data_IF_148305548050
#
_entry.id   IF_148305548050
#
_cell.length_a   1.000
_cell.length_b   1.000
_cell.length_c   1.000
_cell.angle_alpha   90.00
_cell.angle_beta   90.00
_cell.angle_gamma   90.00
#
_symmetry.space_group_name_H-M   'P 1'
#
loop_
_entity.id
_entity.type
_entity.pdbx_description
1 polymer ?
#
# COMPACT_ATOMS: atom_id res chain seq x y z
N UNK A 1 -13.15 5.37 15.45
CA UNK A 1 -12.69 6.46 15.83
C UNK A 1 -11.87 7.15 15.24
N UNK A 2 -10.42 6.49 15.85
CA UNK A 2 -9.21 7.10 14.84
C UNK A 2 -9.40 7.42 13.07
N UNK A 3 -9.94 6.82 12.87
CA UNK A 3 -9.99 6.40 11.20
C UNK A 3 -10.94 7.60 10.91
N UNK A 4 -11.96 7.62 11.56
CA UNK A 4 -13.03 8.64 10.88
C UNK A 4 -12.43 10.26 12.00
N UNK A 5 -11.51 10.73 12.82
CA UNK A 5 -10.92 11.73 12.96
C UNK A 5 -10.04 11.95 12.08
N UNK A 6 -9.05 10.50 12.01
CA UNK A 6 -7.76 10.77 10.90
C UNK A 6 -8.58 11.06 9.50
N UNK A 7 -9.18 10.17 8.81
CA UNK A 7 -9.67 10.89 7.84
C UNK A 7 -10.16 12.14 7.20
N UNK A 8 -10.87 12.81 9.07
CA UNK A 8 -11.58 14.46 8.50
C UNK A 8 -10.12 15.52 9.24
N UNK A 9 -8.84 15.13 9.03
CA UNK A 9 -7.82 16.03 9.24
C UNK A 9 -7.28 15.88 10.31
N UNK A 10 -8.29 15.51 11.18
CA UNK A 10 -8.26 15.60 12.99
C UNK A 10 -6.65 14.90 13.57
N UNK A 11 -5.81 14.74 13.12
CA UNK A 11 -4.94 14.30 13.40
C UNK A 11 -4.59 14.38 14.83
N UNK A 12 -4.09 15.23 15.43
CA UNK A 12 -4.04 15.71 17.13
C UNK A 12 -4.94 14.95 18.17
N UNK A 13 -6.05 14.89 17.22
CA UNK A 13 -7.24 14.48 18.27
C UNK A 13 -7.37 12.33 17.93
N UNK A 14 -7.27 12.42 16.80
CA UNK A 14 -6.76 10.71 16.70
C UNK A 14 -5.89 10.73 17.66
N UNK A 15 -4.67 11.04 17.81
CA UNK A 15 -3.43 11.12 18.57
C UNK A 15 -3.98 11.17 19.95
N UNK A 16 -4.54 11.94 20.35
CA UNK A 16 -5.12 12.05 21.97
C UNK A 16 -5.88 10.48 22.35
N UNK A 17 -6.59 10.60 21.41
CA UNK A 17 -7.47 9.27 21.01
C UNK A 17 -6.99 7.81 21.48
N UNK A 18 -5.68 7.51 20.84
CA UNK A 18 -4.85 6.24 21.14
C UNK A 18 -4.16 6.75 22.29
N UNK A 19 -3.74 7.62 22.67
CA UNK A 19 -2.77 7.92 23.85
C UNK A 19 -3.84 7.70 25.24
N UNK A 20 -4.56 8.25 24.92
CA UNK A 20 -5.71 8.31 26.01
C UNK A 20 -6.56 6.60 26.48
N UNK A 21 -6.51 5.36 25.43
CA UNK A 21 -7.06 4.38 25.07
C UNK A 21 -6.88 3.38 26.66
N UNK A 22 -7.81 2.74 26.78
CA UNK A 22 -7.16 1.80 28.85
C UNK A 22 -6.20 0.59 28.22
N UNK A 23 -5.88 0.45 26.93
CA UNK A 23 -5.39 -0.80 26.36
C UNK A 23 -4.07 -0.25 25.33
N UNK A 24 -3.42 -1.28 25.09
CA UNK A 24 -2.53 -1.02 24.08
C UNK A 24 -3.16 -0.90 22.83
N UNK A 25 -3.12 -0.17 21.47
CA UNK A 25 -3.23 0.71 20.02
C UNK A 25 -3.04 -0.97 19.28
N UNK A 26 -4.44 -1.39 18.92
CA UNK A 26 -3.87 -2.42 18.02
C UNK A 26 -3.26 -1.87 16.85
N UNK A 27 -2.63 -3.05 15.72
CA UNK A 27 -1.89 -2.54 14.38
C UNK A 27 -2.48 -1.72 13.67
N UNK A 28 -4.03 -2.29 13.90
CA UNK A 28 -5.24 -1.61 12.60
C UNK A 28 -5.83 -0.50 13.11
N UNK A 29 -5.41 0.01 14.25
CA UNK A 29 -5.56 1.33 14.98
C UNK A 29 -4.46 2.32 14.33
N UNK A 30 -3.19 1.97 14.40
CA UNK A 30 -1.86 2.39 13.91
C UNK A 30 -2.18 2.23 11.99
N UNK A 31 -2.25 1.61 11.79
CA UNK A 31 -2.54 1.93 10.08
C UNK A 31 -3.79 2.58 10.09
N UNK A 32 -4.55 2.85 10.83
CA UNK A 32 -5.56 3.79 10.59
C UNK A 32 -5.17 5.21 11.07
N UNK A 33 -4.01 5.69 11.76
CA UNK A 33 -3.33 6.96 11.89
C UNK A 33 -2.30 6.91 10.70
N UNK A 34 -1.66 6.21 10.07
CA UNK A 34 -0.92 5.92 9.55
C UNK A 34 -1.71 6.09 7.58
N UNK A 35 -2.30 5.74 7.40
CA UNK A 35 -3.25 5.82 5.97
C UNK A 35 -3.87 7.42 5.90
N UNK A 36 -4.17 7.95 7.43
CA UNK A 36 -4.38 9.54 7.55
C UNK A 36 -3.33 10.36 7.50
N UNK A 37 -2.53 10.16 8.19
CA UNK A 37 -1.49 10.56 8.03
C UNK A 37 -0.76 10.83 7.03
N UNK A 38 -1.07 10.17 5.55
CA UNK A 38 -0.78 9.98 4.42
C UNK A 38 -1.29 11.42 4.10
N UNK A 39 -2.82 10.68 3.87
CA UNK A 39 -3.54 11.83 3.01
C UNK A 39 -3.47 13.43 3.32
N UNK A 40 -3.44 13.72 4.83
CA UNK A 40 -2.76 15.24 4.98
C UNK A 40 -1.70 15.62 5.34
N UNK A 41 -0.62 14.99 4.53
CA UNK A 41 0.62 14.69 4.20
C UNK A 41 1.59 15.02 5.88
N UNK A 42 1.13 14.23 6.64
CA UNK A 42 1.81 14.18 8.06
C UNK A 42 3.06 13.35 7.89
N UNK A 43 4.36 13.37 7.21
CA UNK A 43 5.30 12.48 7.29
C UNK A 43 5.77 11.62 8.55
N UNK A 44 5.85 12.87 9.31
CA UNK A 44 6.55 12.60 10.60
C UNK A 44 5.61 11.29 11.51
N UNK A 45 4.04 11.59 11.50
CA UNK A 45 3.52 10.86 11.94
C UNK A 45 3.26 9.50 11.40
N UNK A 46 3.37 9.35 10.03
CA UNK A 46 3.08 8.32 9.41
C UNK A 46 4.70 7.22 9.94
N UNK A 47 5.72 8.32 9.78
CA UNK A 47 6.70 7.40 10.17
C UNK A 47 6.67 6.50 11.91
N UNK A 48 6.34 7.65 12.80
CA UNK A 48 6.02 6.85 13.91
C UNK A 48 5.02 5.52 14.40
N UNK A 49 3.98 5.67 13.24
CA UNK A 49 2.87 4.78 12.89
C UNK A 49 3.22 3.49 12.45
N UNK A 50 3.76 3.51 11.65
CA UNK A 50 4.23 2.87 10.74
C UNK A 50 5.65 1.89 11.47
N UNK A 51 6.47 2.31 12.21
CA UNK A 51 7.73 1.85 12.80
C UNK A 51 6.73 1.05 13.96
N UNK A 52 5.83 1.37 14.75
CA UNK A 52 4.98 0.47 15.45
C UNK A 52 4.04 -0.69 15.24
N UNK A 53 3.90 -0.38 13.57
CA UNK A 53 2.71 -1.61 12.43
C UNK A 53 4.21 -2.76 12.56
N UNK A 54 5.56 -2.14 12.09
CA UNK A 54 6.58 -3.30 11.75
C UNK A 54 6.97 -3.71 13.10
N UNK A 55 7.23 -3.28 14.12
CA UNK A 55 6.83 -4.16 15.58
C UNK A 55 5.95 -5.43 16.07
N UNK A 56 4.80 -4.67 15.36
CA UNK A 56 3.70 -5.88 15.50
C UNK A 56 3.35 -6.53 14.96
N UNK A 57 3.27 -6.57 13.29
CA UNK A 57 3.31 -6.82 12.40
C UNK A 57 4.31 -6.95 11.10
N UNK A 58 5.67 -7.59 11.08
CA UNK A 58 6.63 -7.32 10.34
C UNK A 58 6.55 -8.18 9.08
N UNK A 59 5.53 -8.92 9.21
CA UNK A 59 5.42 -9.55 7.96
C UNK A 59 4.51 -9.01 6.71
N UNK A 60 3.60 -7.73 7.81
CA UNK A 60 2.79 -7.10 6.84
C UNK A 60 3.18 -6.29 6.12
N UNK A 61 3.41 -6.73 4.41
CA UNK A 61 3.77 -5.97 3.06
C UNK A 61 3.51 -4.77 2.77
N UNK A 62 1.87 -4.56 3.20
CA UNK A 62 1.13 -3.68 2.63
C UNK A 62 1.58 -2.69 3.44
N UNK A 63 2.27 -2.40 4.84
CA UNK A 63 2.49 -1.55 5.62
C UNK A 63 3.73 -1.00 4.95
N UNK A 64 4.63 -1.20 5.03
CA UNK A 64 6.02 -1.23 4.17
C UNK A 64 6.00 -0.18 2.73
N UNK A 65 5.06 -1.03 1.86
CA UNK A 65 4.76 -0.38 0.44
C UNK A 65 4.12 0.97 0.99
N UNK A 66 3.55 1.14 2.20
CA UNK A 66 2.94 2.47 2.30
C UNK A 66 3.95 3.57 2.56
N UNK A 67 4.59 2.96 3.34
CA UNK A 67 5.47 4.13 3.69
C UNK A 67 6.68 4.52 2.75
N UNK A 68 7.02 3.34 2.10
CA UNK A 68 8.30 4.06 0.92
C UNK A 68 7.38 4.29 -0.19
N UNK A 69 5.89 4.48 -0.76
CA UNK A 69 5.38 5.06 -1.25
C UNK A 69 4.86 6.66 -0.59
N UNK A 70 5.22 6.65 0.56
CA UNK A 70 4.63 8.04 0.96
C UNK A 70 6.56 8.80 0.87
N UNK A 71 7.37 7.57 1.08
CA UNK A 71 8.61 8.42 0.60
C UNK A 71 9.55 8.74 -0.52
N UNK A 72 8.76 8.28 -1.34
CA UNK A 72 8.63 8.48 -2.97
C UNK A 72 7.86 9.52 -3.54
N UNK A 73 6.64 9.49 -3.12
CA UNK A 73 6.41 10.93 -3.11
C UNK A 73 6.58 12.23 -3.05
N UNK A 74 7.55 12.48 -1.42
CA UNK A 74 8.51 13.59 -0.64
C UNK A 74 10.05 13.12 -1.63
N UNK A 75 10.08 12.31 -2.57
CA UNK A 75 11.08 12.07 -3.31
C UNK A 75 12.74 12.17 -2.43
N UNK A 76 12.41 11.71 -1.15
CA UNK A 76 13.50 10.85 -0.55
C UNK A 76 13.50 9.15 -1.27
N UNK A 77 14.35 8.85 -2.15
CA UNK A 77 14.67 8.09 -2.93
C UNK A 77 15.70 7.32 -1.71
N UNK A 78 16.72 7.58 -1.17
CA UNK A 78 17.18 7.30 0.09
C UNK A 78 16.26 6.26 0.75
N UNK A 79 15.06 7.08 1.56
CA UNK A 79 14.35 5.98 2.37
C UNK A 79 13.39 5.08 1.74
N UNK A 80 13.24 4.99 0.14
CA UNK A 80 12.36 4.22 -0.40
C UNK A 80 13.64 2.95 -0.12
N UNK A 81 14.80 3.32 -0.51
CA UNK A 81 15.54 2.45 -0.89
C UNK A 81 16.52 1.33 0.54
N UNK A 82 16.20 2.00 1.62
CA UNK A 82 16.16 2.24 2.79
C UNK A 82 15.22 0.95 3.22
N UNK A 83 13.70 1.15 2.71
CA UNK A 83 12.51 0.53 3.44
C UNK A 83 12.47 -0.68 2.36
N UNK A 84 13.18 -0.78 0.57
CA UNK A 84 13.03 -2.17 0.18
C UNK A 84 14.20 -3.11 1.16
N UNK A 85 15.17 -2.42 1.45
CA UNK A 85 16.28 -3.34 1.98
C UNK A 85 16.22 -3.94 3.19
N UNK A 86 15.00 -3.22 4.45
CA UNK A 86 14.20 -3.43 5.45
C UNK A 86 13.36 -4.70 4.83
N UNK A 87 12.56 -4.50 3.88
CA UNK A 87 11.72 -5.40 3.32
C UNK A 87 12.39 -6.86 3.45
N UNK A 88 13.80 -6.62 2.26
CA UNK A 88 14.34 -8.14 1.84
C UNK A 88 14.44 -9.05 3.17
N UNK A 89 15.97 -7.64 4.25
CA UNK A 89 15.87 -8.59 5.34
C UNK A 89 14.83 -9.32 6.30
N UNK A 90 14.10 -8.37 6.23
CA UNK A 90 12.66 -9.36 6.77
C UNK A 90 12.13 -10.65 6.21
N UNK A 91 12.61 -10.60 4.88
CA UNK A 91 12.03 -11.66 4.01
C UNK A 91 10.41 -11.60 3.51
N UNK A 92 9.93 -10.38 3.81
CA UNK A 92 8.50 -9.57 3.18
C UNK A 92 8.66 -9.09 1.96
N UNK A 93 7.80 -9.91 1.01
CA UNK A 93 7.76 -9.51 -0.05
C UNK A 93 6.37 -8.75 -0.61
N UNK A 94 6.21 -7.89 -1.16
CA UNK A 94 4.94 -7.53 -1.55
C UNK A 94 4.16 -8.68 -2.24
N UNK A 95 3.10 -8.59 -1.99
CA UNK A 95 1.74 -9.30 -2.73
C UNK A 95 1.84 -8.75 -4.19
N UNK A 96 1.73 -9.24 -4.70
CA UNK A 96 1.90 -8.65 -6.57
C UNK A 96 0.28 -8.57 -6.72
N UNK A 97 -0.27 -7.27 -6.68
CA UNK A 97 -1.91 -7.41 -7.41
C UNK A 97 -2.41 -7.93 -8.45
N UNK A 98 -3.61 -8.54 -8.45
CA UNK A 98 -4.00 -9.38 -9.70
C UNK A 98 -5.26 -9.18 -9.51
N UNK A 99 -5.50 -9.16 -11.10
CA UNK A 99 -7.33 -8.69 -11.51
C UNK A 99 -7.80 -10.19 -11.86
N UNK A 100 -9.19 -10.26 -12.15
CA UNK A 100 -9.30 -11.74 -12.59
C UNK A 100 -10.85 -11.65 -13.07
N UNK A 101 -11.04 -12.61 -14.42
CA UNK A 101 -12.61 -13.11 -14.73
C UNK A 101 -12.82 -14.01 -14.95
N UNK A 102 -14.19 -14.09 -15.11
CA UNK A 102 -14.68 -15.12 -15.26
C UNK A 102 -15.42 -14.85 -16.76
N UNK A 103 -15.25 -16.16 -17.71
CA UNK A 103 -15.23 -16.35 -19.40
C UNK A 103 -15.61 -17.81 -19.44
N UNK A 104 -16.76 -18.24 -19.99
CA UNK A 104 -17.44 -19.58 -20.23
C UNK A 104 -16.94 -20.32 -19.43
N UNK A 105 -17.04 -20.28 -17.90
CA UNK A 105 -16.86 -21.20 -16.72
C UNK A 105 -15.02 -21.31 -16.17
N UNK A 106 -14.54 -20.02 -17.24
CA UNK A 106 -13.06 -20.33 -16.93
C UNK A 106 -12.71 -19.09 -16.30
N UNK A 107 -12.14 -19.08 -15.17
CA UNK A 107 -11.35 -18.43 -14.49
C UNK A 107 -10.20 -17.70 -14.97
N UNK A 108 -9.71 -16.47 -15.89
CA UNK A 108 -8.76 -15.70 -16.16
C UNK A 108 -8.32 -14.72 -15.31
N UNK A 109 -6.83 -15.26 -14.89
CA UNK A 109 -6.25 -13.80 -13.72
C UNK A 109 -4.78 -13.31 -14.50
N UNK A 110 -4.57 -12.26 -14.07
CA UNK A 110 -3.52 -11.50 -14.65
C UNK A 110 -2.99 -11.09 -13.40
N UNK A 111 -1.89 -10.97 -13.05
CA UNK A 111 -1.10 -10.10 -11.92
C UNK A 111 0.00 -9.33 -12.72
N UNK A 112 0.43 -8.16 -12.16
CA UNK A 112 1.31 -7.43 -12.89
C UNK A 112 2.63 -7.88 -12.65
N UNK A 113 3.00 -7.60 -13.53
CA UNK A 113 4.37 -8.10 -14.71
C UNK A 113 4.32 -9.78 -15.18
N UNK A 114 2.83 -10.08 -15.06
CA UNK A 114 3.39 -11.80 -15.33
C UNK A 114 3.23 -11.44 -17.28
N UNK A 115 3.21 -12.38 -17.82
CA UNK A 115 2.76 -13.18 -19.10
C UNK A 115 2.33 -14.63 -19.39
N UNK A 116 1.88 -15.02 -18.03
CA UNK A 116 1.71 -16.60 -17.84
C UNK A 116 0.52 -16.87 -18.94
N UNK A 117 -0.72 -15.69 -19.24
CA UNK A 117 -1.80 -16.33 -19.99
C UNK A 117 -1.76 -16.77 -21.16
N UNK A 118 -2.55 -18.09 -21.63
CA UNK A 118 -2.10 -18.78 -22.69
C UNK A 118 -2.77 -17.70 -23.74
N UNK A 119 -3.52 -16.99 -23.91
CA UNK A 119 -3.51 -15.78 -25.10
C UNK A 119 -2.86 -14.46 -25.05
N UNK A 120 -2.06 -14.72 -24.28
CA UNK A 120 -1.42 -12.86 -24.00
C UNK A 120 -1.04 -12.44 -25.27
N UNK A 121 -0.73 -13.27 -26.29
CA UNK A 121 -0.36 -12.54 -27.56
C UNK A 121 -1.77 -11.92 -28.10
N UNK A 122 -2.55 -12.24 -28.22
CA UNK A 122 -3.74 -12.14 -28.83
C UNK A 122 -4.10 -10.64 -27.98
N UNK A 123 -4.17 -10.71 -26.14
CA UNK A 123 -4.57 -9.63 -25.35
C UNK A 123 -3.54 -8.63 -25.81
N UNK A 124 -2.23 -8.58 -25.86
CA UNK A 124 -1.88 -7.53 -26.20
C UNK A 124 -1.86 -6.98 -27.75
N UNK A 125 -1.89 -7.84 -28.97
CA UNK A 125 -2.31 -6.90 -29.76
C UNK A 125 -3.52 -6.08 -29.84
N UNK A 126 -4.46 -7.19 -29.22
CA UNK A 126 -5.37 -5.64 -29.11
C UNK A 126 -5.33 -4.68 -28.56
N UNK A 127 -4.87 -4.66 -27.03
CA UNK A 127 -4.35 -3.37 -26.43
C UNK A 127 -3.40 -2.42 -27.49
N UNK A 128 -2.45 -3.20 -28.17
CA UNK A 128 -1.63 -1.95 -28.88
C UNK A 128 -2.85 -1.84 -29.89
N UNK A 129 -3.68 -2.13 -30.78
CA UNK A 129 -5.04 -1.54 -31.67
C UNK A 129 -5.75 -0.53 -30.78
N UNK A 130 -6.08 -0.61 -29.39
CA UNK A 130 -7.02 0.49 -29.01
C UNK A 130 -6.15 1.37 -28.56
N UNK A 131 -5.04 1.16 -28.24
CA UNK A 131 -3.74 2.39 -27.54
C UNK A 131 -3.75 3.37 -29.41
N UNK A 132 -4.01 2.74 -30.53
CA UNK A 132 -3.63 3.59 -31.22
C UNK A 132 -5.18 4.00 -31.87
N UNK A 133 -6.02 3.28 -31.25
CA UNK A 133 -7.33 3.83 -31.67
C UNK A 133 -7.36 5.59 -30.74
N UNK A 134 -7.10 5.25 -29.57
CA UNK A 134 -7.63 6.21 -28.37
C UNK A 134 -6.52 7.92 -28.47
N UNK A 135 -5.32 7.48 -29.33
CA UNK A 135 -4.68 8.62 -29.63
C UNK A 135 -5.36 9.55 -30.93
N UNK A 136 -6.24 9.40 -31.46
CA UNK A 136 -7.04 9.59 -32.78
C UNK A 136 -8.00 10.24 -31.77
#
# INVERSE_FOLDING_TARGET
MVDLLGRAGRLNEAQKLIRNMPFEPDAATWGALLGASRIHGNTKLSETAAELIFEMEPENSGMYVLLSNLYAASGRWADVSKMRLKMRNTAVKKVPGYSWLEVQNKIHTFSVGDSCHPDRDKIYAYLEELYLKMKR
#
